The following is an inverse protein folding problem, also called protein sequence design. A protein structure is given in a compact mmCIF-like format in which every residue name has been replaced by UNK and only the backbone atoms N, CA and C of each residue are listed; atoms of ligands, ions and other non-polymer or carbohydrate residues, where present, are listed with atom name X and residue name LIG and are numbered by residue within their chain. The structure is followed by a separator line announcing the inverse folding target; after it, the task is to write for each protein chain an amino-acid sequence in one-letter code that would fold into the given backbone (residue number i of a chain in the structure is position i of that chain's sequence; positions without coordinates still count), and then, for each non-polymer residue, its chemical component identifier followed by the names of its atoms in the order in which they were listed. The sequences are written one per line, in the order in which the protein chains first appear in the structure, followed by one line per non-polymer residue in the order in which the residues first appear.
data_IF_780695198506
#
_entry.id   IF_780695198506
#
_cell.length_a   1.000
_cell.length_b   1.000
_cell.length_c   1.000
_cell.angle_alpha   90.00
_cell.angle_beta   90.00
_cell.angle_gamma   90.00
#
_symmetry.space_group_name_H-M   'P 1'
#
loop_
_entity.id
_entity.type
_entity.pdbx_description
1 polymer ?
#
# COMPACT_ATOMS: atom_id res chain seq x y z
N UNK A 1 5.78 -11.09 -19.79
CA UNK A 1 4.25 -10.32 -18.81
C UNK A 1 4.82 -11.10 -17.76
N UNK A 2 4.75 -12.40 -16.75
CA UNK A 2 4.48 -13.34 -15.88
C UNK A 2 4.93 -12.51 -14.67
N UNK A 3 5.89 -11.50 -14.70
CA UNK A 3 6.30 -10.76 -13.25
C UNK A 3 6.12 -9.98 -12.56
N UNK A 4 4.49 -9.36 -12.70
CA UNK A 4 3.91 -8.33 -12.14
C UNK A 4 3.15 -8.93 -10.72
N UNK A 5 2.80 -10.33 -11.21
CA UNK A 5 1.89 -10.62 -9.86
C UNK A 5 2.35 -11.24 -9.45
N UNK A 6 3.73 -11.55 -9.51
CA UNK A 6 4.67 -12.62 -8.05
C UNK A 6 4.69 -11.41 -7.12
N UNK A 7 4.96 -12.33 -5.84
CA UNK A 7 5.12 -11.91 -4.57
C UNK A 7 6.84 -11.43 -4.62
N UNK A 8 7.47 -10.19 -4.29
CA UNK A 8 8.77 -9.36 -4.18
C UNK A 8 9.40 -10.45 -3.36
N UNK A 9 10.38 -10.57 -3.81
CA UNK A 9 11.41 -10.97 -2.45
C UNK A 9 11.63 -9.96 -1.22
N UNK A 10 11.40 -8.97 -1.07
CA UNK A 10 11.99 -7.89 0.08
C UNK A 10 10.06 -7.78 0.47
N UNK A 11 9.48 -8.59 0.33
CA UNK A 11 8.14 -8.24 1.09
C UNK A 11 7.93 -9.14 2.32
N UNK A 12 7.79 -9.16 3.68
CA UNK A 12 7.42 -10.03 4.66
C UNK A 12 6.34 -11.14 4.31
N UNK A 13 6.34 -12.28 4.65
CA UNK A 13 4.98 -13.03 4.61
C UNK A 13 3.80 -12.00 5.36
N UNK A 14 2.86 -12.48 4.54
CA UNK A 14 1.82 -11.79 4.60
C UNK A 14 1.39 -12.71 5.73
N UNK A 15 1.18 -11.49 6.81
CA UNK A 15 0.36 -12.25 8.19
C UNK A 15 -0.65 -13.15 8.02
N UNK A 16 -0.38 -14.35 8.52
CA UNK A 16 -1.50 -15.29 8.58
C UNK A 16 -2.47 -14.48 9.53
N UNK A 17 -3.59 -14.02 9.54
CA UNK A 17 -4.57 -13.65 10.10
C UNK A 17 -4.79 -14.55 10.88
N UNK A 18 -4.11 -15.04 12.07
CA UNK A 18 -4.33 -16.22 13.10
C UNK A 18 -5.84 -16.03 13.39
N UNK A 19 -6.69 -17.38 12.62
CA UNK A 19 -8.33 -17.50 13.32
C UNK A 19 -8.15 -17.52 14.80
N UNK A 20 -6.96 -16.89 15.76
CA UNK A 20 -7.12 -17.39 16.85
C UNK A 20 -8.03 -16.87 17.85
N UNK A 21 -8.87 -15.60 17.24
CA UNK A 21 -9.68 -14.69 18.26
C UNK A 21 -10.60 -15.45 18.91
N UNK A 22 -11.13 -16.54 18.27
CA UNK A 22 -12.27 -17.26 19.01
C UNK A 22 -11.62 -18.32 20.16
N UNK A 23 -10.16 -17.95 21.08
CA UNK A 23 -10.15 -18.82 21.70
C UNK A 23 -9.81 -18.88 23.09
N UNK A 24 -10.07 -17.29 23.04
CA UNK A 24 -9.12 -17.08 24.33
C UNK A 24 -10.57 -16.19 25.11
N UNK A 25 -11.70 -15.96 24.37
CA UNK A 25 -12.63 -15.35 25.63
C UNK A 25 -13.96 -15.96 25.67
N UNK A 26 -13.47 -17.06 26.73
CA UNK A 26 -14.45 -17.53 27.57
C UNK A 26 -14.89 -16.82 29.15
N UNK A 27 -15.57 -15.80 28.57
CA UNK A 27 -16.44 -14.78 29.77
C UNK A 27 -17.65 -15.16 29.17
N UNK A 28 -18.79 -15.33 29.47
CA UNK A 28 -20.47 -14.83 28.87
C UNK A 28 -20.34 -12.77 29.48
N UNK A 29 -19.84 -12.46 30.04
CA UNK A 29 -20.17 -10.99 30.75
C UNK A 29 -19.13 -10.23 29.87
N UNK A 30 -18.38 -10.84 28.98
CA UNK A 30 -17.59 -9.76 28.25
C UNK A 30 -17.86 -9.50 26.33
N UNK A 31 -19.22 -10.49 26.35
CA UNK A 31 -19.44 -10.55 25.04
C UNK A 31 -20.03 -9.03 24.82
N UNK A 32 -20.83 -8.82 25.78
CA UNK A 32 -21.46 -7.54 25.39
C UNK A 32 -21.03 -5.81 25.12
N UNK A 33 -19.50 -6.17 25.30
CA UNK A 33 -19.14 -4.82 24.73
C UNK A 33 -17.84 -5.63 24.25
N UNK A 34 -17.58 -6.46 23.34
CA UNK A 34 -16.92 -6.79 22.30
C UNK A 34 -16.90 -6.92 20.82
N UNK A 35 -17.66 -5.68 20.37
CA UNK A 35 -18.06 -5.68 19.01
C UNK A 35 -17.58 -4.18 19.32
N UNK A 36 -16.22 -4.18 18.80
CA UNK A 36 -15.47 -2.75 18.12
C UNK A 36 -16.42 -2.52 17.01
N UNK A 37 -17.19 -1.71 16.60
CA UNK A 37 -17.87 -1.62 15.34
C UNK A 37 -17.10 -1.24 14.20
N UNK A 38 -15.77 -0.31 14.68
CA UNK A 38 -14.93 -0.30 13.45
C UNK A 38 -14.32 -1.43 12.87
N UNK A 39 -13.78 -2.35 13.52
CA UNK A 39 -12.87 -3.43 13.57
C UNK A 39 -13.96 -4.42 12.60
N UNK A 40 -15.44 -4.50 12.74
CA UNK A 40 -16.43 -5.05 12.19
C UNK A 40 -16.83 -4.72 10.52
N UNK A 41 -16.99 -2.92 10.60
CA UNK A 41 -16.60 -2.34 9.35
C UNK A 41 -15.32 -2.90 8.66
N UNK A 42 -14.28 -2.80 9.18
CA UNK A 42 -13.28 -3.53 8.36
C UNK A 42 -13.30 -4.63 7.67
N UNK A 43 -14.11 -5.59 8.75
CA UNK A 43 -13.91 -6.91 8.63
C UNK A 43 -14.98 -6.63 6.94
N UNK A 44 -15.65 -5.94 6.49
CA UNK A 44 -16.31 -5.46 5.37
C UNK A 44 -15.14 -4.97 4.05
N UNK A 45 -14.50 -4.50 4.33
CA UNK A 45 -13.67 -4.08 3.44
C UNK A 45 -12.81 -5.39 2.83
N UNK A 46 -13.21 -5.64 1.54
CA UNK A 46 -12.43 -6.02 0.81
C UNK A 46 -11.64 -6.15 0.09
N UNK A 47 -10.10 -5.83 0.48
CA UNK A 47 -8.53 -6.10 -0.60
C UNK A 47 -9.14 -6.76 -1.83
N UNK A 48 -9.22 -6.32 -3.41
CA UNK A 48 -9.73 -6.89 -4.00
C UNK A 48 -8.22 -7.70 -4.55
N UNK A 49 -7.26 -6.98 -4.84
CA UNK A 49 -5.78 -7.55 -5.27
C UNK A 49 -4.59 -6.49 -4.67
N UNK A 50 -3.90 -6.57 -5.68
CA UNK A 50 -2.35 -5.94 -5.14
C UNK A 50 -1.69 -6.16 -6.56
N UNK A 51 -1.39 -4.83 -6.73
CA UNK A 51 -0.17 -5.21 -8.09
C UNK A 51 1.29 -4.28 -7.42
N UNK A 52 2.37 -5.34 -7.75
CA UNK A 52 3.77 -5.03 -7.38
C UNK A 52 5.25 -4.61 -8.26
N UNK A 53 5.52 -3.56 -7.68
CA UNK A 53 6.89 -3.42 -8.46
C UNK A 53 8.23 -3.39 -8.26
N UNK A 54 9.14 -4.17 -8.47
CA UNK A 54 10.55 -3.81 -8.18
C UNK A 54 11.28 -3.05 -9.00
N UNK A 55 11.55 -2.12 -8.46
CA UNK A 55 12.08 -0.49 -9.14
C UNK A 55 13.60 -0.58 -8.82
N UNK A 56 14.70 -0.68 -9.94
CA UNK A 56 16.09 0.02 -9.61
C UNK A 56 16.43 0.82 -9.94
N UNK A 57 16.36 1.48 -9.96
CA UNK A 57 17.20 3.18 -10.85
C UNK A 57 18.20 3.88 -10.50
N UNK A 58 19.16 4.65 -11.28
CA UNK A 58 19.90 5.20 -10.81
C UNK A 58 20.04 6.27 -11.27
N UNK A 59 20.51 8.09 -10.84
CA UNK A 59 20.27 9.17 -11.10
C UNK A 59 21.07 9.43 -12.50
N UNK A 60 20.18 10.39 -12.79
CA UNK A 60 18.86 10.90 -13.15
C UNK A 60 17.59 10.05 -13.56
N UNK A 61 16.62 9.99 -12.62
CA UNK A 61 15.17 9.40 -13.41
C UNK A 61 14.38 10.21 -12.48
N UNK A 62 12.67 9.93 -13.10
CA UNK A 62 11.72 10.30 -12.22
C UNK A 62 10.79 9.32 -12.99
N UNK A 63 9.74 9.05 -11.67
CA UNK A 63 8.16 7.73 -12.25
C UNK A 63 7.21 9.17 -11.83
N UNK A 64 6.21 9.22 -12.70
CA UNK A 64 4.80 9.66 -13.12
C UNK A 64 4.10 9.05 -12.31
N UNK A 65 3.25 8.54 -11.14
CA UNK A 65 2.06 7.35 -10.95
C UNK A 65 0.79 8.59 -11.60
N UNK A 66 0.06 8.00 -12.55
CA UNK A 66 -0.78 9.13 -13.26
C UNK A 66 -2.64 8.85 -11.98
N UNK A 67 -3.25 9.63 -12.56
CA UNK A 67 -4.51 9.09 -11.94
C UNK A 67 -5.19 8.05 -11.53
N UNK A 68 -5.75 7.96 -10.62
CA UNK A 68 -6.56 6.02 -10.45
C UNK A 68 -7.60 5.66 -11.20
N UNK A 69 -7.87 6.57 -11.50
CA UNK A 69 -8.90 6.68 -12.45
C UNK A 69 -8.60 6.40 -14.19
N UNK A 70 -7.62 6.32 -14.27
CA UNK A 70 -6.48 6.20 -15.69
C UNK A 70 -5.92 4.60 -15.32
N UNK A 71 -5.71 4.24 -14.21
CA UNK A 71 -4.81 2.64 -14.52
C UNK A 71 -5.62 2.15 -13.63
N UNK A 72 -6.60 2.24 -12.47
CA UNK A 72 -6.79 1.35 -11.80
C UNK A 72 -7.74 0.37 -12.75
N UNK A 73 -8.66 0.35 -13.69
CA UNK A 73 -9.01 -0.22 -15.09
C UNK A 73 -8.15 -1.34 -15.53
N UNK A 74 -7.14 -0.78 -15.50
CA UNK A 74 -6.39 -1.59 -16.09
C UNK A 74 -5.54 -2.64 -15.60
N UNK A 75 -5.27 -2.39 -14.13
CA UNK A 75 -4.60 -3.08 -13.37
C UNK A 75 -4.98 -4.03 -12.76
N UNK A 76 -6.42 -3.64 -11.68
CA UNK A 76 -7.60 -4.67 -10.92
C UNK A 76 -8.59 -3.77 -11.33
N UNK A 77 -9.51 -4.50 -12.48
CA UNK A 77 -10.52 -4.40 -12.64
C UNK A 77 -11.98 -4.86 -11.63
N UNK A 78 -12.76 -4.14 -11.53
CA UNK A 78 -13.62 -4.15 -10.45
C UNK A 78 -12.60 -3.70 -8.87
N UNK A 79 -11.98 -3.34 -8.50
CA UNK A 79 -11.73 -2.39 -7.47
C UNK A 79 -11.76 -1.11 -7.65
N UNK A 80 -12.56 -0.10 -6.15
CA UNK A 80 -13.25 1.49 -6.36
C UNK A 80 -12.22 1.62 -6.08
N UNK A 81 -11.25 1.28 -5.08
CA UNK A 81 -10.16 1.70 -4.40
C UNK A 81 -9.08 1.66 -4.69
N UNK A 82 -7.57 2.04 -4.83
CA UNK A 82 -6.31 2.28 -5.18
C UNK A 82 -5.83 2.95 -3.90
N UNK A 83 -5.18 2.36 -3.26
CA UNK A 83 -3.79 2.81 -2.47
C UNK A 83 -2.53 2.03 -2.94
N UNK A 84 -1.65 3.90 -3.58
CA UNK A 84 -0.01 3.73 -3.71
C UNK A 84 0.33 3.72 -2.78
N UNK A 85 1.56 2.84 -2.37
CA UNK A 85 2.77 3.09 -1.16
C UNK A 85 4.30 2.48 -1.88
N UNK A 86 5.21 3.19 -1.89
CA UNK A 86 6.04 2.82 -1.97
C UNK A 86 7.17 2.73 -1.12
N UNK A 87 8.10 1.53 -0.33
CA UNK A 87 8.74 1.19 0.22
C UNK A 87 10.32 1.00 -0.25
N UNK A 88 11.16 1.86 0.29
CA UNK A 88 12.52 2.49 0.08
C UNK A 88 13.14 0.99 0.38
N UNK A 89 13.81 0.36 -0.29
CA UNK A 89 14.78 -0.64 0.56
C UNK A 89 16.16 -0.55 0.64
N UNK A 90 16.71 1.01 -0.11
CA UNK A 90 18.19 1.19 -0.29
C UNK A 90 18.34 2.57 -1.23
N UNK A 91 18.58 3.41 -0.72
CA UNK A 91 19.35 4.61 -0.95
C UNK A 91 18.46 5.81 -0.39
N UNK A 92 18.19 7.14 -1.17
CA UNK A 92 17.01 7.83 -0.81
C UNK A 92 16.61 8.74 -1.98
N UNK A 93 15.22 8.97 -1.98
CA UNK A 93 14.71 9.69 -2.99
C UNK A 93 13.68 10.57 -2.97
N UNK A 94 12.46 11.40 -3.71
CA UNK A 94 12.15 12.25 -3.37
C UNK A 94 10.80 12.11 -3.75
N UNK A 95 9.20 12.01 -2.58
CA UNK A 95 8.21 11.58 -2.90
C UNK A 95 7.61 13.10 -3.02
N UNK A 96 6.78 13.52 -4.42
CA UNK A 96 5.72 14.53 -4.47
C UNK A 96 4.19 14.11 -5.28
N UNK A 97 3.13 14.39 -4.12
CA UNK A 97 1.75 15.07 -5.15
C UNK A 97 2.31 15.91 -6.17
N UNK A 98 1.44 16.20 -7.32
CA UNK A 98 1.29 17.29 -7.74
C UNK A 98 0.52 18.27 -7.94
N UNK A 99 1.68 19.22 -7.49
CA UNK A 99 1.83 20.81 -6.84
C UNK A 99 1.65 20.77 -5.20
N UNK A 100 2.52 20.02 -4.71
CA UNK A 100 2.59 20.37 -3.32
C UNK A 100 4.34 19.84 -3.29
N UNK A 101 4.92 20.33 -2.43
CA UNK A 101 6.25 20.27 -1.97
C UNK A 101 6.74 18.61 -2.09
N UNK A 102 7.80 18.21 -2.30
CA UNK A 102 8.38 17.02 -2.31
C UNK A 102 9.17 16.78 -0.82
N UNK A 103 8.48 15.30 -0.16
CA UNK A 103 9.72 14.92 1.09
C UNK A 103 10.51 14.04 0.15
N UNK A 104 11.49 14.33 1.51
CA UNK A 104 12.79 12.97 1.33
C UNK A 104 11.99 11.74 1.76
N UNK A 105 12.45 10.59 0.85
CA UNK A 105 12.46 9.28 1.74
C UNK A 105 13.60 8.80 1.69
N UNK A 106 13.75 7.61 2.49
CA UNK A 106 15.05 6.98 2.76
C UNK A 106 15.21 5.44 3.09
N UNK A 107 15.91 4.92 3.08
CA UNK A 107 15.97 3.65 3.09
C UNK A 107 15.12 2.99 4.23
N UNK A 108 14.37 2.30 4.23
CA UNK A 108 13.89 1.35 5.56
C UNK A 108 12.11 2.29 5.87
N UNK A 109 12.25 3.53 4.89
CA UNK A 109 10.50 4.30 4.90
C UNK A 109 9.75 3.83 4.04
N UNK A 110 8.71 3.70 4.20
CA UNK A 110 7.57 3.80 3.34
C UNK A 110 6.60 4.89 3.15
N UNK A 111 6.12 5.48 2.09
CA UNK A 111 5.29 6.76 1.44
C UNK A 111 4.02 6.12 1.33
N UNK A 112 2.79 6.10 1.89
CA UNK A 112 1.45 6.12 1.44
C UNK A 112 0.56 6.94 1.01
N UNK A 113 0.41 6.86 -0.26
CA UNK A 113 -1.01 7.51 -0.83
C UNK A 113 -1.85 7.06 -0.58
N UNK A 114 -2.59 7.22 0.29
CA UNK A 114 -4.02 6.71 0.77
C UNK A 114 -5.15 7.07 -0.48
N UNK A 115 -5.39 7.79 -1.29
CA UNK A 115 -6.35 7.99 -2.16
C UNK A 115 -5.67 7.47 -3.36
N UNK A 116 -4.05 7.26 -3.85
CA UNK A 116 -2.91 7.02 -4.85
C UNK A 116 -3.43 8.44 -5.83
N UNK A 117 -3.63 9.61 -5.55
CA UNK A 117 -3.06 10.73 -5.94
C UNK A 117 -1.87 11.37 -7.19
N UNK A 118 -2.21 11.82 -7.66
CA UNK A 118 -1.40 11.92 -8.67
C UNK A 118 0.40 12.26 -8.49
N UNK A 119 1.14 11.30 -8.39
CA UNK A 119 3.03 11.59 -7.45
C UNK A 119 3.80 11.32 -8.23
N UNK A 120 4.80 11.90 -8.50
CA UNK A 120 5.93 11.71 -8.60
C UNK A 120 6.96 11.02 -7.53
N UNK A 121 7.80 10.24 -7.73
CA UNK A 121 8.99 9.80 -7.32
C UNK A 121 10.28 10.01 -8.23
N UNK A 122 11.26 10.57 -7.82
CA UNK A 122 12.54 10.85 -8.54
C UNK A 122 14.01 10.89 -7.56
N UNK A 123 14.77 10.89 -8.23
CA UNK A 123 16.33 10.62 -7.84
C UNK A 123 16.60 12.39 -7.20
N UNK A 124 16.27 13.50 -7.90
CA UNK A 124 16.18 15.07 -7.59
C UNK A 124 15.03 15.60 -6.60
N UNK A 125 14.86 16.94 -5.83
CA UNK A 125 13.58 17.27 -6.05
C UNK A 125 13.07 17.98 -7.02
N UNK A 126 13.46 18.53 -8.20
CA UNK A 126 13.23 19.33 -9.05
C UNK A 126 11.87 18.10 -9.93
#
# INVERSE_FOLDING_TARGET
MNGMTRRPPHLTARPELERDCARLLRNPLDAAMAGDALSDLLKTVRLTGATFFDIKAQDPWAVCSPAPSSILPKILPGADHLISYHVLTSGRCFARIIGKEAIVVEAGEVVVFTRSDPHIMSSNPD
#
